data_IF_793759149185
#
_entry.id   IF_793759149185
#
_cell.length_a   1.000
_cell.length_b   1.000
_cell.length_c   1.000
_cell.angle_alpha   90.00
_cell.angle_beta   90.00
_cell.angle_gamma   90.00
#
_symmetry.space_group_name_H-M   'P 1'
#
loop_
_entity.id
_entity.type
_entity.pdbx_description
1 polymer ?
#
# COMPACT_ATOMS: atom_id res chain seq x y z
N UNK A 1 -22.58 44.25 -23.52
CA UNK A 1 -23.41 43.88 -24.88
C UNK A 1 -23.93 42.87 -25.45
N UNK A 2 -25.42 42.66 -25.63
CA UNK A 2 -25.39 41.40 -25.77
C UNK A 2 -25.75 41.24 -27.38
N UNK A 3 -25.47 40.33 -28.39
CA UNK A 3 -25.58 40.20 -29.43
C UNK A 3 -26.13 38.65 -29.84
N UNK A 4 -26.94 38.40 -29.95
CA UNK A 4 -27.85 37.13 -30.30
C UNK A 4 -28.13 36.94 -32.02
N UNK A 5 -27.37 36.03 -32.47
CA UNK A 5 -28.14 35.63 -33.62
C UNK A 5 -28.76 34.16 -34.14
N UNK A 6 -29.76 34.34 -34.59
CA UNK A 6 -30.58 33.43 -35.07
C UNK A 6 -30.93 32.53 -36.06
N UNK A 7 -30.96 31.34 -36.23
CA UNK A 7 -31.65 30.40 -36.59
C UNK A 7 -31.86 30.90 -38.20
N UNK A 8 -31.51 29.97 -39.29
CA UNK A 8 -31.78 30.05 -40.47
C UNK A 8 -31.96 28.14 -41.11
N UNK A 9 -33.36 28.21 -40.95
CA UNK A 9 -33.62 26.36 -41.86
C UNK A 9 -33.36 26.53 -43.41
N UNK A 10 -32.58 25.63 -43.80
CA UNK A 10 -32.48 24.98 -45.40
C UNK A 10 -32.31 23.53 -45.13
N UNK A 11 -33.48 22.91 -45.58
CA UNK A 11 -33.62 21.87 -46.30
C UNK A 11 -33.27 21.75 -47.53
N UNK A 12 -32.03 20.88 -47.53
CA UNK A 12 -31.68 20.38 -49.03
C UNK A 12 -31.43 18.70 -49.04
N UNK A 13 -32.34 18.16 -49.31
CA UNK A 13 -32.84 16.50 -49.65
C UNK A 13 -31.37 15.99 -50.58
N UNK A 14 -30.14 15.40 -49.96
CA UNK A 14 -29.52 14.68 -51.09
C UNK A 14 -29.07 13.22 -50.39
N UNK A 15 -28.83 12.38 -51.40
CA UNK A 15 -28.79 10.86 -50.93
C UNK A 15 -27.53 10.42 -50.67
N UNK A 16 -27.65 9.70 -50.03
CA UNK A 16 -26.26 8.56 -49.76
C UNK A 16 -24.99 8.53 -48.87
N UNK A 17 -24.39 8.27 -47.92
CA UNK A 17 -23.39 7.43 -47.39
C UNK A 17 -23.53 7.88 -45.61
N UNK A 18 -24.37 6.75 -45.38
CA UNK A 18 -23.86 6.89 -43.60
C UNK A 18 -22.73 6.42 -42.93
N UNK A 19 -21.68 7.95 -42.99
CA UNK A 19 -20.33 7.79 -42.45
C UNK A 19 -21.12 7.36 -41.13
N UNK A 20 -21.27 6.09 -41.06
CA UNK A 20 -20.79 5.28 -39.11
C UNK A 20 -19.62 5.93 -38.65
N UNK A 21 -19.78 7.04 -38.45
CA UNK A 21 -18.71 7.23 -36.60
C UNK A 21 -18.53 6.09 -36.20
N UNK A 22 -18.08 5.35 -36.53
CA UNK A 22 -17.34 4.72 -35.22
C UNK A 22 -16.60 5.00 -34.09
N UNK A 23 -17.65 5.81 -33.21
CA UNK A 23 -16.77 6.08 -31.64
C UNK A 23 -15.99 4.90 -31.76
N UNK A 24 -15.07 4.69 -31.92
CA UNK A 24 -14.29 3.35 -31.29
C UNK A 24 -13.71 4.21 -29.88
N UNK A 25 -14.62 4.06 -28.58
CA UNK A 25 -14.26 4.20 -27.80
C UNK A 25 -13.40 2.70 -27.63
N UNK A 26 -11.95 3.07 -27.64
CA UNK A 26 -11.31 2.30 -26.78
C UNK A 26 -11.72 1.57 -25.31
N UNK A 27 -12.24 0.37 -25.68
CA UNK A 27 -13.01 -0.34 -24.51
C UNK A 27 -11.92 -0.73 -23.74
N UNK A 28 -11.98 -0.08 -22.49
CA UNK A 28 -10.73 0.58 -21.34
C UNK A 28 -10.20 -1.03 -21.17
N UNK A 29 -8.85 -1.61 -21.64
CA UNK A 29 -8.82 -3.11 -21.35
C UNK A 29 -8.72 -3.35 -19.87
N UNK A 30 -10.14 -3.26 -19.63
CA UNK A 30 -10.13 -4.07 -17.59
C UNK A 30 -9.28 -4.97 -17.40
N UNK A 31 -8.89 -5.57 -18.32
CA UNK A 31 -8.02 -6.76 -17.75
C UNK A 31 -6.23 -6.78 -17.73
N UNK A 32 -6.24 -5.07 -18.32
CA UNK A 32 -4.76 -4.11 -17.33
C UNK A 32 -5.11 -4.15 -16.16
N UNK A 33 -4.51 -4.60 -15.08
CA UNK A 33 -4.60 -3.56 -13.60
C UNK A 33 -3.66 -2.83 -14.22
N UNK A 34 -3.99 -1.86 -12.61
CA UNK A 34 -3.12 -0.70 -12.80
C UNK A 34 -3.12 0.11 -11.40
N UNK A 35 -2.44 1.00 -10.81
CA UNK A 35 -2.43 1.35 -9.41
C UNK A 35 -3.09 2.88 -9.73
N UNK A 36 -3.75 3.56 -8.71
CA UNK A 36 -4.48 4.79 -8.53
C UNK A 36 -3.39 6.19 -9.75
N UNK A 37 -4.28 6.87 -10.25
CA UNK A 37 -3.49 8.22 -10.86
C UNK A 37 -2.11 7.11 -11.88
N UNK A 38 -2.31 6.11 -12.29
CA UNK A 38 -0.70 5.41 -13.15
C UNK A 38 -1.13 6.34 -14.38
N UNK A 39 0.27 6.78 -15.05
CA UNK A 39 0.22 7.39 -15.98
C UNK A 39 0.05 6.36 -17.43
N UNK A 40 -0.26 6.77 -18.60
CA UNK A 40 -0.27 5.46 -19.74
C UNK A 40 1.29 5.30 -19.91
N UNK A 41 2.42 6.40 -19.62
CA UNK A 41 3.84 5.84 -20.26
C UNK A 41 4.59 4.87 -18.85
N UNK A 42 3.83 4.96 -17.94
CA UNK A 42 4.55 4.40 -16.89
C UNK A 42 4.25 2.73 -16.98
N UNK A 43 5.01 2.12 -17.08
CA UNK A 43 4.98 0.81 -17.32
C UNK A 43 5.06 0.33 -15.66
N UNK A 44 3.81 -0.69 -15.53
CA UNK A 44 4.05 -1.46 -14.17
C UNK A 44 4.40 -2.93 -14.63
N UNK A 45 4.41 -3.58 -13.51
CA UNK A 45 4.56 -5.13 -13.71
C UNK A 45 3.55 -6.11 -14.61
N UNK A 46 4.11 -6.67 -15.76
CA UNK A 46 3.33 -7.45 -16.66
C UNK A 46 2.28 -8.49 -15.44
N UNK A 47 2.96 -8.81 -14.48
CA UNK A 47 2.16 -9.98 -13.73
C UNK A 47 0.93 -9.21 -13.01
N UNK A 48 -0.62 -9.46 -12.85
CA UNK A 48 -1.75 -8.19 -12.38
C UNK A 48 -1.80 -8.54 -10.71
N UNK A 49 -0.59 -8.29 -9.93
CA UNK A 49 -0.92 -8.47 -8.75
C UNK A 49 -1.61 -8.15 -8.06
N UNK A 50 -2.54 -8.71 -7.21
CA UNK A 50 -3.85 -8.26 -5.97
C UNK A 50 -5.36 -8.94 -7.47
N UNK A 51 -5.24 -8.96 -8.24
CA UNK A 51 -6.01 -9.59 -9.64
C UNK A 51 -5.65 -11.14 -10.14
N UNK A 52 -4.10 -11.81 -10.09
CA UNK A 52 -4.30 -12.99 -10.34
C UNK A 52 -4.82 -14.22 -10.17
N UNK A 53 -6.30 -14.49 -10.22
CA UNK A 53 -6.87 -15.51 -9.83
C UNK A 53 -6.22 -17.10 -10.00
N UNK A 54 -5.37 -17.14 -10.98
CA UNK A 54 -5.34 -18.25 -11.59
C UNK A 54 -3.87 -18.76 -9.91
N UNK A 55 -3.37 -18.08 -9.30
CA UNK A 55 -2.46 -18.40 -7.65
C UNK A 55 -3.07 -18.04 -6.56
N UNK A 56 -4.39 -17.23 -6.69
CA UNK A 56 -5.22 -16.98 -5.88
C UNK A 56 -5.96 -17.89 -4.85
N UNK A 57 -5.72 -17.06 -3.47
CA UNK A 57 -6.55 -17.93 -2.48
C UNK A 57 -7.07 -16.70 -1.52
N UNK A 58 -7.73 -17.84 -0.29
CA UNK A 58 -8.66 -17.02 0.36
C UNK A 58 -8.26 -17.57 2.04
N UNK A 59 -8.36 -16.48 2.90
CA UNK A 59 -7.79 -16.43 4.31
C UNK A 59 -9.52 -16.39 4.67
N UNK A 60 -9.98 -17.29 5.50
CA UNK A 60 -11.18 -16.79 6.11
C UNK A 60 -11.21 -16.27 7.49
N UNK A 61 -11.62 -15.46 7.41
CA UNK A 61 -11.18 -14.44 9.33
C UNK A 61 -12.54 -14.32 9.80
N UNK A 62 -13.05 -14.07 11.33
CA UNK A 62 -14.31 -13.76 11.50
C UNK A 62 -15.57 -13.47 10.84
N UNK A 63 -15.27 -12.97 10.18
CA UNK A 63 -15.99 -12.27 9.21
C UNK A 63 -16.19 -11.60 7.88
N UNK A 64 -15.25 -12.10 7.19
CA UNK A 64 -14.37 -11.57 5.80
C UNK A 64 -13.50 -12.44 5.23
N UNK A 65 -13.49 -12.87 3.98
CA UNK A 65 -12.13 -13.51 3.59
C UNK A 65 -11.04 -12.34 2.75
N UNK A 66 -9.98 -12.58 3.21
CA UNK A 66 -8.97 -11.97 2.82
C UNK A 66 -8.18 -12.51 1.95
N UNK A 67 -7.99 -12.24 0.24
CA UNK A 67 -7.25 -12.55 -0.44
C UNK A 67 -5.98 -12.11 -0.81
N UNK A 68 -5.58 -13.24 -1.64
CA UNK A 68 -4.03 -13.00 -1.18
C UNK A 68 -3.05 -14.01 -2.68
N UNK A 69 -2.01 -13.85 -2.97
CA UNK A 69 -1.60 -14.44 -4.04
C UNK A 69 -0.21 -14.60 -3.74
N UNK A 70 0.29 -16.03 -4.27
CA UNK A 70 1.73 -16.76 -3.99
C UNK A 70 2.72 -16.77 -5.12
N UNK A 71 4.04 -15.96 -5.11
CA UNK A 71 4.39 -16.38 -6.18
C UNK A 71 5.93 -16.72 -5.34
N UNK A 72 6.94 -17.39 -6.33
CA UNK A 72 8.06 -18.07 -6.12
C UNK A 72 8.11 -19.00 -4.88
N UNK A 73 9.27 -19.57 -4.30
CA UNK A 73 9.34 -20.18 -3.60
C UNK A 73 10.67 -19.98 -2.28
N UNK A 74 10.83 -20.28 -1.27
CA UNK A 74 11.82 -19.90 -0.20
C UNK A 74 11.04 -19.74 0.96
N UNK A 75 11.94 -18.94 1.47
CA UNK A 75 11.64 -18.05 2.57
C UNK A 75 10.22 -17.02 2.48
N UNK A 76 8.90 -16.76 4.02
CA UNK A 76 8.15 -15.95 3.37
C UNK A 76 8.30 -14.92 3.59
N UNK A 77 7.79 -13.96 2.69
CA UNK A 77 7.75 -12.33 2.83
C UNK A 77 6.03 -11.98 2.44
N UNK A 78 6.19 -11.40 3.06
CA UNK A 78 4.44 -11.10 2.73
C UNK A 78 4.49 -9.68 2.32
N UNK A 79 3.46 -9.51 1.63
CA UNK A 79 3.21 -7.60 0.61
C UNK A 79 1.91 -7.01 1.62
N UNK A 80 1.91 -5.69 1.94
CA UNK A 80 0.86 -5.25 2.45
C UNK A 80 0.77 -3.97 1.89
N UNK A 81 0.22 -3.81 0.91
CA UNK A 81 -0.40 -2.21 0.32
C UNK A 81 -0.74 -1.40 1.15
N UNK A 82 -0.51 -0.31 0.39
CA UNK A 82 -1.22 1.02 0.57
C UNK A 82 -2.45 1.11 1.00
N UNK A 83 -3.31 2.00 2.11
CA UNK A 83 -4.87 2.16 2.15
C UNK A 83 -6.03 3.05 0.72
N UNK A 84 -6.78 3.05 1.28
CA UNK A 84 -7.35 3.91 0.57
C UNK A 84 -8.04 3.30 -1.25
N UNK A 85 -7.33 3.87 -2.02
CA UNK A 85 -6.82 3.65 -3.09
C UNK A 85 -5.51 2.56 -3.25
N UNK A 86 -4.93 2.27 -2.11
CA UNK A 86 -3.67 1.47 -2.82
C UNK A 86 -4.01 0.40 -3.00
N UNK A 87 -3.53 -0.60 -3.51
CA UNK A 87 -3.07 -1.80 -4.35
C UNK A 87 -2.14 -2.54 -4.33
N UNK A 88 -2.08 -3.99 -4.50
CA UNK A 88 -0.99 -4.64 -4.16
C UNK A 88 0.15 -4.72 -5.86
N UNK A 89 -0.39 -4.17 -6.56
CA UNK A 89 -0.04 -3.77 -7.94
C UNK A 89 1.18 -2.55 -8.50
N UNK A 90 0.66 -1.95 -6.97
CA UNK A 90 1.31 -0.78 -6.92
C UNK A 90 2.88 -1.27 -6.45
N UNK A 91 2.89 -1.57 -5.37
CA UNK A 91 4.54 -2.36 -5.15
C UNK A 91 5.05 -4.12 -6.00
N UNK A 92 3.95 -3.63 -7.21
CA UNK A 92 4.88 -4.56 -8.39
C UNK A 92 6.30 -5.18 -8.85
N UNK A 93 6.93 -3.79 -8.98
CA UNK A 93 8.38 -3.74 -9.02
C UNK A 93 9.09 -4.23 -7.85
N UNK A 94 8.96 -4.22 -6.66
CA UNK A 94 9.38 -4.66 -5.53
C UNK A 94 8.90 -6.54 -5.78
N UNK A 95 7.66 -6.70 -5.81
CA UNK A 95 7.33 -8.18 -5.83
C UNK A 95 8.36 -9.20 -7.09
N UNK A 96 8.34 -8.52 -8.48
CA UNK A 96 9.26 -8.95 -9.66
C UNK A 96 10.32 -8.82 -8.99
N UNK A 97 11.25 -8.63 -7.93
CA UNK A 97 12.19 -8.75 -7.64
C UNK A 97 12.43 -9.48 -6.84
N UNK A 98 11.39 -9.89 -5.85
CA UNK A 98 11.68 -10.71 -4.57
C UNK A 98 10.86 -11.94 -5.11
N UNK A 99 10.00 -12.20 -5.58
CA UNK A 99 9.69 -13.75 -6.20
C UNK A 99 10.84 -14.33 -6.64
N UNK A 100 11.95 -13.93 -7.03
CA UNK A 100 13.41 -14.63 -7.76
C UNK A 100 13.49 -15.80 -6.41
N UNK A 101 14.00 -15.45 -5.67
CA UNK A 101 14.51 -15.28 -4.48
C UNK A 101 14.08 -16.03 -3.00
N UNK A 102 12.24 -15.91 -3.38
CA UNK A 102 11.54 -15.84 -1.80
C UNK A 102 10.22 -16.36 -2.50
N UNK A 103 9.06 -16.71 -1.66
CA UNK A 103 8.03 -17.22 -1.57
C UNK A 103 7.66 -15.88 -0.66
N UNK A 104 6.68 -15.00 -1.72
CA UNK A 104 5.91 -14.02 -1.93
C UNK A 104 4.87 -14.18 -1.37
N UNK A 105 3.85 -13.62 -0.46
CA UNK A 105 2.65 -13.85 -0.66
C UNK A 105 1.99 -12.43 -0.47
N UNK A 106 1.14 -11.74 -1.61
CA UNK A 106 0.78 -10.39 -2.14
C UNK A 106 -0.52 -10.57 -1.63
N UNK A 107 -0.91 -9.53 -0.45
CA UNK A 107 -2.33 -9.22 0.36
C UNK A 107 -3.10 -8.12 0.08
N UNK A 108 -4.22 -8.85 -0.61
CA UNK A 108 -5.15 -7.60 -0.83
C UNK A 108 -5.90 -7.53 0.66
N UNK A 109 -5.44 -6.11 1.30
CA UNK A 109 -6.10 -5.86 2.89
C UNK A 109 -7.63 -6.17 2.99
N UNK A 110 -8.27 -6.09 3.60
CA UNK A 110 -9.69 -6.31 3.79
C UNK A 110 -10.42 -4.82 3.57
N UNK A 111 -11.90 -4.82 2.43
CA UNK A 111 -12.08 -3.79 1.79
C UNK A 111 -11.09 -3.63 0.15
N UNK A 112 -10.47 -3.85 0.23
CA UNK A 112 -9.40 -3.89 -1.06
C UNK A 112 -9.57 -4.79 -1.90
N UNK A 113 -9.27 -4.80 -3.54
CA UNK A 113 -9.33 -5.54 -4.58
C UNK A 113 -10.80 -6.70 -4.16
N UNK A 114 -10.60 -8.01 -4.45
CA UNK A 114 -10.39 -9.24 -4.01
C UNK A 114 -10.81 -9.44 -2.64
N UNK A 115 -10.77 -9.03 -1.40
CA UNK A 115 -10.86 -9.21 -0.37
C UNK A 115 -12.42 -8.50 0.21
N UNK A 116 -13.04 -9.29 1.04
CA UNK A 116 -14.40 -8.92 1.49
C UNK A 116 -14.44 -8.07 2.38
N UNK A 117 -15.57 -6.61 2.73
CA UNK A 117 -15.08 -5.59 3.60
C UNK A 117 -15.41 -5.90 4.96
N UNK A 118 -16.22 -6.95 4.90
CA UNK A 118 -16.86 -7.47 6.22
C UNK A 118 -17.45 -6.77 7.03
N UNK A 119 -17.83 -6.95 8.82
CA UNK A 119 -18.96 -5.85 8.99
C UNK A 119 -17.70 -5.31 10.49
N UNK A 120 -16.64 -6.56 11.20
CA UNK A 120 -15.99 -5.45 12.15
C UNK A 120 -15.59 -4.39 11.51
N UNK A 121 -15.62 -3.21 12.88
CA UNK A 121 -14.84 -1.92 13.07
C UNK A 121 -13.82 -1.93 12.45
N UNK A 122 -13.25 -1.21 11.56
CA UNK A 122 -11.75 -1.09 11.12
C UNK A 122 -10.52 -0.81 12.26
N UNK A 123 -9.95 -1.22 12.37
CA UNK A 123 -8.90 -0.70 13.70
C UNK A 123 -7.66 -1.44 13.12
N UNK A 124 -6.53 -1.07 13.89
CA UNK A 124 -5.19 -1.55 13.61
C UNK A 124 -5.13 -3.03 14.39
N UNK A 125 -6.08 -3.45 15.29
CA UNK A 125 -6.56 -4.81 16.07
C UNK A 125 -7.07 -5.26 14.83
N UNK A 126 -8.09 -4.97 14.45
CA UNK A 126 -8.62 -5.97 13.20
C UNK A 126 -7.68 -6.64 12.24
N UNK A 127 -7.14 -5.14 11.30
CA UNK A 127 -5.87 -5.52 10.51
C UNK A 127 -5.25 -6.84 10.77
N UNK A 128 -4.41 -6.35 12.07
CA UNK A 128 -3.17 -7.15 12.50
C UNK A 128 -3.73 -8.82 12.83
N UNK A 129 -4.97 -9.02 13.37
CA UNK A 129 -5.90 -10.39 13.03
C UNK A 129 -6.33 -10.67 11.65
N UNK A 130 -6.60 -9.82 10.74
CA UNK A 130 -6.62 -10.37 9.18
C UNK A 130 -5.21 -10.53 8.70
N UNK A 131 -4.49 -9.97 8.79
CA UNK A 131 -2.97 -10.27 8.82
C UNK A 131 -2.28 -11.31 9.25
N UNK A 132 -2.68 -12.18 10.25
CA UNK A 132 -2.00 -13.60 11.21
C UNK A 132 -2.59 -14.12 10.73
N UNK A 133 -3.76 -14.05 10.40
CA UNK A 133 -4.76 -14.97 9.89
C UNK A 133 -4.40 -15.71 8.26
N UNK A 134 -3.89 -15.04 7.30
CA UNK A 134 -3.43 -15.14 6.14
C UNK A 134 -1.91 -15.90 6.07
N UNK A 135 -1.31 -14.90 7.44
CA UNK A 135 0.42 -15.85 7.64
C UNK A 135 0.36 -17.34 8.32
N UNK A 136 -1.03 -17.47 9.10
CA UNK A 136 -0.55 -18.83 10.14
C UNK A 136 -1.45 -19.86 8.93
N UNK A 137 -2.11 -19.61 7.90
CA UNK A 137 -2.66 -20.76 6.84
C UNK A 137 -1.36 -20.72 5.97
N UNK A 138 -0.58 -19.68 5.78
CA UNK A 138 0.52 -19.97 4.97
C UNK A 138 1.97 -20.60 5.60
N UNK A 139 2.32 -20.25 6.54
CA UNK A 139 3.63 -20.51 7.22
C UNK A 139 3.51 -20.62 8.17
N UNK A 140 4.21 -21.65 9.60
CA UNK A 140 4.46 -21.72 10.39
C UNK A 140 5.54 -21.17 10.93
N UNK A 141 6.54 -20.51 10.09
CA UNK A 141 8.12 -19.78 10.52
C UNK A 141 7.61 -18.35 10.07
N UNK A 142 8.85 -18.04 11.36
CA UNK A 142 8.89 -16.28 11.14
C UNK A 142 8.90 -15.61 10.00
N UNK A 143 7.92 -14.77 8.91
CA UNK A 143 7.88 -14.19 8.11
C UNK A 143 8.75 -12.44 8.18
N UNK A 144 9.41 -12.62 7.12
CA UNK A 144 9.00 -11.20 6.89
C UNK A 144 8.19 -10.71 6.09
N UNK A 145 7.77 -9.27 6.81
CA UNK A 145 6.91 -7.73 6.19
C UNK A 145 7.41 -6.90 5.71
N UNK A 146 6.88 -6.64 4.20
CA UNK A 146 7.16 -5.68 3.72
C UNK A 146 5.78 -4.56 3.41
N UNK A 147 5.87 -3.35 4.07
CA UNK A 147 4.66 -2.92 4.32
C UNK A 147 4.73 -1.66 3.72
N UNK A 148 3.77 -0.84 2.99
CA UNK A 148 3.46 0.68 2.57
C UNK A 148 2.56 0.72 3.37
N UNK A 149 2.62 2.54 3.78
CA UNK A 149 1.25 3.44 4.38
C UNK A 149 0.64 2.53 5.28
N UNK A 150 -0.77 2.17 5.08
CA UNK A 150 -1.06 1.59 5.74
C UNK A 150 -0.99 0.14 6.00
N UNK A 151 -0.56 -0.65 5.25
CA UNK A 151 -0.18 -1.40 5.25
C UNK A 151 1.63 -1.82 6.27
N UNK A 152 2.59 -0.86 6.51
CA UNK A 152 3.38 -0.68 7.24
C UNK A 152 2.93 -0.45 8.41
N UNK A 153 2.09 0.59 9.21
CA UNK A 153 1.11 0.84 10.40
C UNK A 153 0.61 -0.82 10.84
N UNK A 154 -0.09 -1.61 9.86
CA UNK A 154 -0.52 -2.80 10.17
C UNK A 154 0.34 -4.00 10.64
N UNK A 155 1.83 -3.72 9.64
CA UNK A 155 3.01 -4.65 9.96
C UNK A 155 3.50 -4.50 11.59
N UNK A 156 3.11 -2.95 11.91
CA UNK A 156 3.70 -2.49 12.74
C UNK A 156 3.13 -3.27 14.54
N UNK A 157 1.76 -3.30 14.26
CA UNK A 157 0.21 -4.25 14.75
C UNK A 157 0.90 -5.53 14.93
N UNK A 158 0.88 -6.27 13.77
CA UNK A 158 1.35 -7.45 13.70
C UNK A 158 2.45 -7.75 14.52
N UNK A 159 3.40 -7.10 14.38
CA UNK A 159 4.93 -7.50 15.76
C UNK A 159 4.49 -7.21 16.95
N UNK A 160 3.47 -5.98 16.97
CA UNK A 160 3.15 -6.01 18.73
C UNK A 160 2.19 -6.66 19.39
N UNK A 161 1.42 -7.54 18.29
CA UNK A 161 0.73 -8.42 18.89
C UNK A 161 0.68 -9.91 18.60
N UNK A 162 1.93 -10.61 18.05
CA UNK A 162 2.10 -11.95 17.14
C UNK A 162 3.77 -11.83 17.36
N UNK A 163 4.59 -11.25 17.95
CA UNK A 163 5.82 -10.64 17.68
C UNK A 163 6.68 -12.51 17.27
N UNK A 164 6.50 -13.45 17.49
CA UNK A 164 6.78 -14.87 17.49
C UNK A 164 6.42 -14.97 15.87
N UNK A 165 5.91 -14.27 14.75
CA UNK A 165 5.80 -14.66 13.25
C UNK A 165 6.19 -14.29 12.65
N UNK A 166 6.62 -12.71 13.42
CA UNK A 166 7.76 -11.58 12.36
C UNK A 166 9.18 -11.42 12.33
N UNK A 167 9.70 -12.12 11.99
CA UNK A 167 11.55 -12.25 11.85
C UNK A 167 12.07 -10.83 11.58
N UNK A 168 11.21 -9.57 10.52
CA UNK A 168 11.68 -8.27 10.18
C UNK A 168 10.78 -7.74 9.34
N UNK A 169 10.53 -6.21 9.23
CA UNK A 169 9.98 -5.50 8.69
C UNK A 169 10.53 -4.44 7.98
N UNK A 170 10.40 -4.12 7.22
CA UNK A 170 10.36 -4.03 5.84
C UNK A 170 9.11 -2.39 5.79
N UNK A 171 9.29 -1.07 6.56
CA UNK A 171 7.90 -0.25 6.99
C UNK A 171 8.39 1.37 5.52
N UNK A 172 7.91 1.31 4.35
CA UNK A 172 7.76 2.09 3.64
C UNK A 172 6.68 3.11 3.99
N UNK A 173 6.88 4.63 4.41
CA UNK A 173 5.82 5.42 4.36
C UNK A 173 5.07 5.56 5.60
N UNK A 174 5.74 5.18 7.04
CA UNK A 174 4.88 4.84 7.98
C UNK A 174 5.94 5.40 9.10
N UNK A 175 5.44 6.43 9.79
CA UNK A 175 6.42 7.01 11.13
C UNK A 175 5.51 6.94 12.49
N UNK A 176 5.41 7.87 13.06
CA UNK A 176 4.51 7.95 14.45
C UNK A 176 3.29 9.08 13.56
N UNK A 177 1.93 8.63 14.09
CA UNK A 177 0.84 9.08 13.81
C UNK A 177 -0.26 9.91 14.38
N UNK A 178 -0.37 11.37 14.40
CA UNK A 178 -1.17 11.54 15.52
C UNK A 178 -2.12 11.50 15.46
N UNK A 179 -3.55 11.94 16.28
CA UNK A 179 -4.45 11.87 16.29
C UNK A 179 -5.01 13.16 15.39
N UNK A 180 -5.98 12.97 14.48
CA UNK A 180 -6.73 13.81 13.09
C UNK A 180 -5.65 14.44 12.23
N UNK A 181 -4.52 13.67 12.25
CA UNK A 181 -3.48 14.24 10.96
C UNK A 181 -4.04 13.79 9.69
N UNK A 182 -4.79 12.71 9.47
CA UNK A 182 -5.78 12.22 8.15
C UNK A 182 -7.03 13.04 9.06
N UNK A 183 -7.32 13.97 8.07
CA UNK A 183 -9.05 14.16 8.00
C UNK A 183 -9.70 14.55 7.00
N UNK A 184 -11.06 14.59 6.70
CA UNK A 184 -11.87 14.46 5.34
C UNK A 184 -12.78 13.13 4.93
N UNK A 185 -13.08 13.62 4.17
CA UNK A 185 -14.13 12.54 2.97
C UNK A 185 -13.02 11.63 1.84
N UNK A 186 -12.99 10.63 1.98
CA UNK A 186 -13.22 9.66 0.78
C UNK A 186 -14.36 9.41 -0.09
N UNK A 187 -14.48 10.15 -0.88
CA UNK A 187 -15.95 10.28 -2.27
C UNK A 187 -14.94 9.21 -3.11
N UNK A 188 -16.14 8.32 -3.45
CA UNK A 188 -15.57 7.77 -4.83
C UNK A 188 -15.86 8.44 -6.00
N UNK A 189 -17.00 9.43 -5.53
CA UNK A 189 -17.38 10.48 -6.98
C UNK A 189 -16.05 11.30 -7.00
N UNK A 190 -15.64 11.66 -6.23
CA UNK A 190 -13.61 12.37 -6.07
C UNK A 190 -12.66 11.59 -7.07
N UNK A 191 -12.82 10.47 -6.33
CA UNK A 191 -11.90 9.53 -7.12
C UNK A 191 -12.15 9.36 -8.42
N UNK A 192 -13.17 9.39 -8.88
CA UNK A 192 -14.38 8.80 -10.64
C UNK A 192 -13.38 10.18 -11.23
N UNK A 193 -13.57 11.60 -10.46
CA UNK A 193 -13.26 12.41 -11.41
C UNK A 193 -11.66 12.58 -11.43
N UNK A 194 -10.90 12.40 -10.80
CA UNK A 194 -9.32 11.89 -10.21
C UNK A 194 -8.45 11.27 -11.65
N UNK A 195 -9.09 9.37 -11.44
CA UNK A 195 -9.31 8.77 -12.06
C UNK A 195 -10.65 7.71 -12.09
N UNK A 196 -11.30 7.90 -13.41
CA UNK A 196 -12.10 7.01 -13.28
C UNK A 196 -12.13 5.59 -13.57
N UNK A 197 -11.53 5.09 -14.37
CA UNK A 197 -10.98 3.73 -15.09
C UNK A 197 -10.24 3.07 -13.81
N UNK A 198 -9.50 3.53 -12.77
CA UNK A 198 -8.94 2.85 -11.50
C UNK A 198 -10.37 2.59 -10.95
N UNK A 199 -11.12 3.53 -10.73
CA UNK A 199 -12.55 3.39 -10.20
C UNK A 199 -13.32 2.07 -10.38
N UNK A 200 -13.34 2.15 -12.49
CA UNK A 200 -14.65 1.03 -12.23
C UNK A 200 -14.15 -0.24 -12.57
N UNK A 201 -12.32 -0.18 -12.75
CA UNK A 201 -11.42 -1.39 -12.27
C UNK A 201 -11.64 -2.38 -11.12
N UNK A 202 -11.58 -1.11 -9.86
CA UNK A 202 -11.65 -1.76 -8.55
C UNK A 202 -13.26 -2.10 -8.33
N UNK A 203 -13.99 -1.28 -8.90
CA UNK A 203 -15.46 -1.93 -8.79
C UNK A 203 -16.00 -3.26 -9.12
N UNK A 204 -15.36 -3.47 -10.32
CA UNK A 204 -15.54 -5.04 -11.47
C UNK A 204 -14.35 -5.85 -10.47
N UNK A 205 -13.56 -5.79 -9.75
CA UNK A 205 -13.08 -6.95 -8.90
C UNK A 205 -13.28 -7.39 -7.62
N UNK A 206 -14.04 -6.10 -6.92
CA UNK A 206 -14.38 -6.13 -5.28
C UNK A 206 -15.79 -6.88 -5.34
N UNK A 207 -15.74 -8.10 -4.56
CA UNK A 207 -16.73 -8.63 -3.91
C UNK A 207 -17.98 -8.50 -4.01
N UNK A 208 -17.80 -6.71 -2.89
CA UNK A 208 -19.15 -5.54 -2.68
C UNK A 208 -18.88 -4.50 -2.70
N UNK A 209 -19.19 -4.25 -4.75
CA UNK A 209 -18.72 -2.68 -4.96
C UNK A 209 -19.83 -1.76 -4.37
N UNK A 210 -21.17 -1.77 -4.15
CA UNK A 210 -21.93 -1.26 -3.53
C UNK A 210 -21.84 -0.98 -1.97
N UNK A 211 -21.01 -1.36 -1.46
CA UNK A 211 -20.65 -1.24 0.03
C UNK A 211 -19.18 0.07 -0.32
N UNK A 212 -18.38 -0.11 -0.95
CA UNK A 212 -17.26 0.86 -1.26
C UNK A 212 -17.21 1.89 -0.74
N UNK A 213 -18.60 2.79 -1.19
CA UNK A 213 -18.37 4.26 -0.25
C UNK A 213 -18.51 3.92 1.06
N UNK A 214 -19.52 3.10 1.49
CA UNK A 214 -19.56 2.91 3.34
C UNK A 214 -17.70 2.37 3.93
N UNK A 215 -17.19 1.58 2.62
CA UNK A 215 -15.68 1.75 3.77
C UNK A 215 -15.23 2.24 3.19
N UNK A 216 -15.07 3.33 2.76
CA UNK A 216 -14.35 4.73 2.27
C UNK A 216 -14.33 5.58 3.74
N UNK A 217 -15.99 5.39 4.17
CA UNK A 217 -16.38 6.74 4.97
C UNK A 217 -15.61 5.80 6.84
N UNK A 218 -16.03 4.50 6.47
CA UNK A 218 -15.94 3.73 7.70
C UNK A 218 -14.17 4.06 7.82
N UNK A 219 -13.44 3.60 6.73
CA UNK A 219 -11.98 3.89 6.35
C UNK A 219 -11.37 5.46 6.87
N UNK A 220 -12.00 6.56 6.30
CA UNK A 220 -11.56 7.92 7.00
C UNK A 220 -11.77 7.75 8.78
N UNK A 221 -13.10 7.37 8.76
CA UNK A 221 -13.29 7.69 10.21
C UNK A 221 -11.85 7.13 11.21
N UNK A 222 -11.65 5.66 10.90
CA UNK A 222 -10.60 5.31 11.33
C UNK A 222 -9.48 6.24 11.39
N UNK A 223 -8.99 6.44 10.14
CA UNK A 223 -7.86 7.08 9.93
C UNK A 223 -8.13 8.64 10.68
N UNK A 224 -8.86 9.25 10.78
CA UNK A 224 -9.05 10.29 11.72
C UNK A 224 -8.52 10.14 13.32
N UNK A 225 -8.59 9.19 13.71
CA UNK A 225 -9.21 8.51 14.90
C UNK A 225 -7.56 7.73 15.10
N UNK A 226 -6.84 7.36 14.38
CA UNK A 226 -5.81 6.41 14.16
C UNK A 226 -4.41 7.48 15.33
N UNK A 227 -3.65 6.59 15.91
CA UNK A 227 -2.78 6.76 16.89
C UNK A 227 -1.63 6.05 16.71
N UNK A 228 -0.32 6.41 16.24
CA UNK A 228 0.88 5.44 16.25
C UNK A 228 1.84 5.90 17.18
N UNK A 229 2.03 5.95 18.34
CA UNK A 229 3.21 6.62 19.17
C UNK A 229 3.83 5.57 19.83
N UNK A 230 4.81 5.83 20.79
CA UNK A 230 5.66 5.21 21.22
C UNK A 230 5.35 3.57 21.91
N UNK A 231 3.88 3.91 22.81
CA UNK A 231 3.57 3.02 23.13
C UNK A 231 3.54 1.27 22.27
N UNK A 232 3.10 1.87 21.47
CA UNK A 232 3.09 0.74 19.94
C UNK A 232 4.35 0.09 19.89
N UNK A 233 5.07 1.30 19.13
CA UNK A 233 6.55 1.08 18.60
C UNK A 233 7.69 0.66 19.32
N UNK A 234 7.41 0.85 20.50
CA UNK A 234 8.43 0.14 21.47
C UNK A 234 8.40 -1.05 21.84
N UNK A 235 7.21 -1.89 21.52
CA UNK A 235 7.25 -3.11 21.96
C UNK A 235 7.64 -3.87 20.53
N UNK A 236 7.90 -3.32 19.58
CA UNK A 236 8.36 -3.98 18.13
C UNK A 236 9.84 -4.61 18.52
N UNK A 237 9.86 -5.71 18.89
CA UNK A 237 10.89 -6.26 18.98
C UNK A 237 11.78 -6.99 17.77
N UNK A 238 11.35 -6.94 16.96
CA UNK A 238 12.29 -7.69 15.34
C UNK A 238 12.72 -6.09 14.72
N UNK A 239 13.91 -6.69 13.99
CA UNK A 239 14.59 -5.61 13.05
C UNK A 239 13.32 -5.12 12.13
N UNK A 240 14.11 -3.65 12.56
CA UNK A 240 12.55 -3.05 11.25
C UNK A 240 13.51 -1.79 10.10
N UNK A 241 13.31 -1.84 9.49
CA UNK A 241 14.43 -1.16 8.14
C UNK A 241 12.88 0.13 7.84
N UNK A 242 13.19 1.69 8.10
CA UNK A 242 11.94 3.06 7.32
C UNK A 242 12.42 3.22 6.63
N UNK A 243 11.73 2.96 5.65
CA UNK A 243 12.13 4.11 4.00
C UNK A 243 11.01 5.02 4.15
N UNK A 244 11.46 6.65 3.93
CA UNK A 244 10.91 7.29 3.68
C UNK A 244 11.48 7.93 2.42
N UNK A 245 10.50 8.97 1.95
CA UNK A 245 10.87 10.23 1.00
C UNK A 245 10.89 11.33 1.74
N UNK A 246 12.35 12.57 1.19
CA UNK A 246 11.98 13.45 1.65
C UNK A 246 11.09 14.80 1.34
N UNK A 247 10.42 14.32 0.64
CA UNK A 247 9.42 15.37 0.10
C UNK A 247 7.73 14.63 0.99
N UNK A 248 7.64 13.32 1.43
CA UNK A 248 6.78 12.32 2.11
C UNK A 248 5.70 13.69 2.48
N UNK A 249 4.24 13.99 2.56
CA UNK A 249 3.60 14.21 3.16
C UNK A 249 2.67 13.76 3.95
N UNK A 250 2.33 12.22 3.91
CA UNK A 250 1.62 11.90 4.29
C UNK A 250 2.30 11.15 5.43
N UNK A 251 3.84 10.92 5.42
CA UNK A 251 4.48 10.25 6.51
C UNK A 251 5.49 11.13 6.06
N UNK A 252 5.47 12.44 7.40
CA UNK A 252 6.15 13.64 6.77
C UNK A 252 8.09 12.98 7.68
N UNK A 253 8.95 13.36 7.23
CA UNK A 253 10.51 12.41 7.89
C UNK A 253 10.61 12.97 9.33
N UNK A 254 9.86 13.67 9.78
CA UNK A 254 10.04 14.36 11.22
C UNK A 254 9.56 12.56 12.32
N UNK A 255 8.66 12.08 11.58
CA UNK A 255 7.64 11.34 12.52
C UNK A 255 8.44 10.15 11.87
N UNK A 256 8.99 9.88 10.69
CA UNK A 256 9.86 8.59 10.99
C UNK A 256 11.25 8.37 11.88
N UNK A 257 11.67 9.75 11.72
CA UNK A 257 12.96 9.56 12.51
C UNK A 257 12.04 9.98 14.04
N UNK A 258 10.74 9.87 14.52
CA UNK A 258 10.63 9.52 15.76
C UNK A 258 10.36 8.21 16.17
N UNK A 259 9.79 7.79 15.03
CA UNK A 259 9.55 6.43 14.87
C UNK A 259 10.66 5.30 15.30
N UNK A 260 12.23 5.87 14.53
CA UNK A 260 13.34 5.32 14.73
C UNK A 260 13.92 5.67 15.94
N UNK A 261 13.32 6.43 16.38
CA UNK A 261 14.29 6.74 18.07
C UNK A 261 13.00 5.81 18.98
N UNK A 262 11.69 5.22 18.43
CA UNK A 262 11.32 4.70 19.34
C UNK A 262 10.90 2.67 19.26
N UNK A 263 11.40 2.49 17.76
CA UNK A 263 11.87 1.21 17.77
C UNK A 263 13.28 1.23 18.24
N UNK A 264 13.10 0.02 18.98
CA UNK A 264 14.55 -0.41 19.55
C UNK A 264 15.61 -1.24 18.09
N UNK A 265 15.17 -1.81 17.30
CA UNK A 265 15.67 -2.20 16.29
C UNK A 265 15.84 -1.87 14.65
N UNK A 266 15.74 -0.68 14.80
CA UNK A 266 15.56 -0.07 13.83
C UNK A 266 17.00 0.82 13.22
N UNK A 267 16.22 0.69 11.28
CA UNK A 267 17.44 1.11 10.52
C UNK A 267 16.42 2.33 9.94
N UNK A 268 16.71 3.57 9.37
CA UNK A 268 16.04 4.34 8.46
C UNK A 268 16.89 4.70 7.15
N UNK A 269 16.35 4.99 6.34
CA UNK A 269 16.76 5.28 4.86
C UNK A 269 15.77 6.43 4.16
N UNK A 270 16.52 7.61 4.00
CA UNK A 270 15.79 8.94 3.02
C UNK A 270 16.14 8.47 2.16
N UNK A 271 14.63 8.43 1.11
CA UNK A 271 15.04 8.74 -0.11
C UNK A 271 14.76 10.22 -0.73
N UNK A 272 15.75 10.54 -1.63
CA UNK A 272 15.92 11.98 -1.94
C UNK A 272 15.04 12.16 -2.88
N UNK A 273 14.33 13.51 -3.12
CA UNK A 273 13.15 13.83 -4.18
C UNK A 273 11.82 12.73 -4.27
N UNK A 274 11.78 12.01 -3.53
CA UNK A 274 10.79 11.25 -2.66
C UNK A 274 9.81 11.62 -2.28
N UNK A 275 8.18 11.66 -2.89
CA UNK A 275 7.00 11.69 -2.57
C UNK A 275 6.86 10.08 -1.46
N UNK A 276 5.19 10.09 -1.41
CA UNK A 276 4.80 9.07 -0.19
C UNK A 276 5.23 7.99 -0.92
N UNK A 277 5.46 7.51 -2.30
CA UNK A 277 5.48 6.22 -3.20
C UNK A 277 6.77 6.42 -3.87
N UNK A 278 7.77 6.30 -3.00
CA UNK A 278 9.01 6.21 -2.87
C UNK A 278 10.08 5.04 -3.78
N UNK A 279 9.18 4.32 -3.49
CA UNK A 279 9.11 3.16 -5.02
C UNK A 279 9.03 3.13 -6.39
N UNK A 280 8.22 4.30 -6.65
CA UNK A 280 7.86 4.66 -8.14
C UNK A 280 8.95 5.97 -8.17
N UNK A 281 9.29 6.73 -7.63
CA UNK A 281 9.61 8.18 -7.72
C UNK A 281 11.29 7.56 -7.76
N UNK A 282 11.88 6.57 -6.77
CA UNK A 282 13.20 6.38 -6.69
C UNK A 282 13.24 4.79 -6.62
N UNK A 283 13.41 3.94 -7.79
CA UNK A 283 13.39 2.45 -6.81
C UNK A 283 14.63 2.00 -6.94
N UNK A 284 15.92 2.70 -7.76
CA UNK A 284 16.98 1.72 -7.33
C UNK A 284 17.45 2.08 -5.91
N UNK A 285 17.50 3.22 -5.27
CA UNK A 285 17.66 3.58 -3.88
C UNK A 285 16.40 2.68 -3.23
N UNK A 286 15.64 3.07 -3.19
CA UNK A 286 14.35 2.23 -2.30
C UNK A 286 14.83 0.34 -2.33
N UNK A 287 15.12 0.11 -3.40
CA UNK A 287 15.19 -1.45 -3.83
C UNK A 287 16.24 -1.87 -3.16
N UNK A 288 17.49 -1.11 -3.21
CA UNK A 288 18.98 -1.09 -2.88
C UNK A 288 19.02 -1.11 -1.17
N UNK A 289 18.19 -0.62 -1.09
CA UNK A 289 17.84 -0.52 0.95
C UNK A 289 17.23 -1.92 1.25
N UNK A 290 16.40 -2.06 0.77
CA UNK A 290 15.68 -3.14 0.83
C UNK A 290 16.26 -4.35 0.64
N UNK A 291 17.27 -4.62 -0.33
CA UNK A 291 17.66 -5.69 -0.73
C UNK A 291 19.01 -5.95 0.62
N UNK A 292 19.40 -4.83 0.43
CA UNK A 292 20.48 -5.07 1.96
C UNK A 292 20.05 -5.37 2.98
N UNK A 293 19.38 -4.74 3.73
CA UNK A 293 18.30 -5.10 4.81
C UNK A 293 18.03 -6.49 4.56
N UNK A 294 16.74 -7.61 4.12
CA UNK A 294 16.45 -8.65 3.80
C UNK A 294 17.69 -9.70 3.39
N UNK A 295 18.78 -9.57 2.99
CA UNK A 295 20.05 -10.46 2.81
C UNK A 295 20.93 -10.31 4.19
N UNK A 296 20.54 -9.27 5.31
CA UNK A 296 21.33 -9.32 6.22
C UNK A 296 20.95 -10.14 7.44
N UNK A 297 21.96 -10.84 8.13
CA UNK A 297 21.59 -12.17 8.68
C UNK A 297 20.95 -11.46 10.28
N UNK A 298 20.27 -12.00 10.67
CA UNK A 298 19.06 -11.45 11.73
C UNK A 298 20.20 -11.33 12.93
N UNK A 299 20.74 -11.64 13.03
CA UNK A 299 21.81 -11.42 14.12
C UNK A 299 23.06 -9.82 13.90
N UNK A 300 23.23 -9.74 12.88
CA UNK A 300 23.94 -8.85 12.20
C UNK A 300 22.82 -7.43 11.85
N UNK A 301 22.12 -7.52 11.77
CA UNK A 301 20.98 -6.49 12.47
C UNK A 301 20.74 -5.76 13.91
N UNK A 302 20.73 -6.47 14.67
CA UNK A 302 20.16 -6.45 16.04
C UNK A 302 21.99 -5.11 16.13
N UNK A 303 21.70 -4.05 16.87
CA UNK A 303 22.42 -3.28 17.30
C UNK A 303 23.92 -3.79 17.96
N UNK A 304 25.25 -3.52 17.35
CA UNK A 304 25.98 -4.15 17.44
C UNK A 304 27.14 -3.82 18.39
N UNK A 305 27.04 -2.23 18.60
CA UNK A 305 27.46 -1.51 19.53
C UNK A 305 26.65 -0.53 20.13
N UNK A 306 26.42 -0.34 21.55
CA UNK A 306 26.71 0.62 21.56
C UNK A 306 27.24 1.83 21.18
N UNK A 307 27.03 2.66 20.82
CA UNK A 307 28.01 3.95 20.77
C UNK A 307 28.13 4.72 21.75
N UNK A 308 29.32 4.06 22.71
CA UNK A 308 29.82 4.96 23.66
C UNK A 308 30.54 6.06 23.05
N UNK A 309 29.36 7.14 22.97
CA UNK A 309 29.97 8.51 22.49
C UNK A 309 31.46 9.17 23.51
N UNK A 310 32.22 8.90 22.55
CA UNK A 310 33.39 9.17 23.63
C UNK A 310 33.03 10.65 24.18
N UNK A 311 33.13 10.97 25.17
CA UNK A 311 32.78 12.23 25.98
C UNK A 311 34.00 13.15 25.44
N UNK A 312 34.73 13.58 24.11
CA UNK A 312 35.41 14.28 23.83
C UNK A 312 34.89 14.85 22.25
N UNK A 313 33.65 14.75 22.22
CA UNK A 313 32.82 15.90 21.67
C UNK A 313 31.82 16.63 22.44
N UNK A 314 32.09 17.71 22.80
CA UNK A 314 31.27 18.45 23.30
C UNK A 314 30.41 19.10 22.53
N UNK A 315 29.01 18.57 22.20
CA UNK A 315 28.52 19.70 21.16
C UNK A 315 27.95 21.24 21.86
N UNK A 316 28.89 22.04 21.86
CA UNK A 316 28.17 23.18 21.98
C UNK A 316 26.78 23.52 21.92
N UNK A 317 26.05 23.70 23.22
CA UNK A 317 24.56 24.15 23.04
C UNK A 317 24.20 25.29 22.85
#
# INVERSE_FOLDING_TARGET
MRKIFTLILGLSIFCGSFIVFSISGECANLNKIRYFMQKEDVKGSDTPYGNNTSVGNYAQTEDAKIYYEIYGEGKPVFIFHGGGVGVPYELGNIIDKLRNDYKVIVVSTRGHGRSEIGHNPLTFEQKAKDMITVIKQVTKEPAMIIGFSDGAYSAYKVADMYPEVVDRIVAIGAGTLAKGFFSGDLLISDLEKIDSDFVAQQKSIMPEPERWQEFCTDYMKFWSNAEVGKDLLSNIKCPVLLIVGDEDDHAPITTVIEAHKFIPNSRICVVPKAWHTVFLDNFDVTWTAISQFINTKHKDLLPSRKIEYNSHYKYAD
#
